data_IF_621263950583
#
_entry.id   IF_621263950583
#
_cell.length_a   1.000
_cell.length_b   1.000
_cell.length_c   1.000
_cell.angle_alpha   90.00
_cell.angle_beta   90.00
_cell.angle_gamma   90.00
#
_symmetry.space_group_name_H-M   'P 1'
#
loop_
_entity.id
_entity.type
_entity.pdbx_description
1 polymer ?
#
# COMPACT_ATOMS: atom_id res chain seq x y z
N UNK A 1 -19.58 15.46 1.91
CA UNK A 1 -18.91 14.45 3.08
C UNK A 1 -17.67 14.75 2.50
N UNK A 2 -16.15 15.67 3.33
CA UNK A 2 -15.10 15.62 3.09
C UNK A 2 -13.75 14.21 2.18
N UNK A 3 -12.91 14.71 1.55
CA UNK A 3 -11.99 13.84 0.93
C UNK A 3 -11.24 14.48 2.10
N UNK A 4 -10.72 13.42 2.73
CA UNK A 4 -9.31 12.98 3.83
C UNK A 4 -8.18 14.58 3.76
N UNK A 5 -8.30 15.39 5.08
CA UNK A 5 -7.42 16.43 4.60
C UNK A 5 -6.59 16.27 4.14
N UNK A 6 -5.66 15.08 4.50
CA UNK A 6 -3.75 14.72 3.58
C UNK A 6 -4.13 14.43 2.38
N UNK A 7 -5.63 13.96 1.79
CA UNK A 7 -5.40 13.50 0.52
C UNK A 7 -5.95 15.13 -0.10
N UNK A 8 -6.85 16.00 0.06
CA UNK A 8 -7.32 17.08 -0.44
C UNK A 8 -6.24 17.90 -0.90
N UNK A 9 -5.09 18.49 0.39
CA UNK A 9 -4.73 19.54 0.68
C UNK A 9 -3.40 20.00 -0.54
N UNK A 10 -3.17 18.93 -1.62
CA UNK A 10 -2.10 19.12 -2.13
C UNK A 10 -1.94 18.36 -3.92
N UNK A 11 -3.36 18.42 -4.35
CA UNK A 11 -4.09 17.37 -5.32
C UNK A 11 -4.21 18.37 -6.52
N UNK A 12 -2.87 18.07 -7.65
CA UNK A 12 -2.82 18.35 -9.11
C UNK A 12 -4.48 18.70 -9.76
N UNK A 13 -4.33 19.95 -10.26
CA UNK A 13 -5.82 20.04 -11.30
C UNK A 13 -5.92 18.89 -12.18
N UNK A 14 -4.88 18.29 -12.61
CA UNK A 14 -4.83 17.35 -13.29
C UNK A 14 -5.44 15.70 -12.83
N UNK A 15 -6.17 16.15 -11.58
CA UNK A 15 -6.11 14.75 -10.72
C UNK A 15 -7.57 14.91 -10.61
N UNK A 16 -8.29 13.27 -10.24
CA UNK A 16 -9.56 13.31 -10.25
C UNK A 16 -9.82 12.47 -8.98
N UNK A 17 -10.34 12.96 -7.89
CA UNK A 17 -10.82 12.08 -6.48
C UNK A 17 -12.46 11.44 -6.45
N UNK A 18 -12.52 10.42 -6.87
CA UNK A 18 -13.87 10.02 -6.47
C UNK A 18 -13.77 9.21 -5.10
N UNK A 19 -14.92 9.36 -4.47
CA UNK A 19 -15.34 9.16 -2.85
C UNK A 19 -16.38 8.72 -2.80
N UNK A 20 -16.88 7.66 -1.75
CA UNK A 20 -18.00 7.18 -0.96
C UNK A 20 -18.07 7.23 0.66
N UNK A 21 -18.64 7.02 1.14
CA UNK A 21 -18.25 7.51 2.82
C UNK A 21 -17.14 6.42 3.35
N UNK A 22 -17.02 5.23 3.25
CA UNK A 22 -16.50 4.10 3.13
C UNK A 22 -15.03 4.46 2.21
N UNK A 23 -14.66 5.00 1.69
CA UNK A 23 -13.52 4.74 0.76
C UNK A 23 -13.22 5.86 -0.62
N UNK A 24 -12.26 5.45 -1.42
CA UNK A 24 -12.00 6.41 -2.57
C UNK A 24 -10.79 5.91 -3.28
N UNK A 25 -10.75 6.87 -4.39
CA UNK A 25 -9.39 6.82 -5.04
C UNK A 25 -9.41 8.17 -5.66
N UNK A 26 -8.08 7.80 -6.54
CA UNK A 26 -7.51 8.85 -6.95
C UNK A 26 -6.87 8.26 -8.45
N UNK A 27 -7.77 9.38 -9.32
CA UNK A 27 -7.12 9.02 -10.99
C UNK A 27 -6.28 10.28 -11.72
N UNK A 28 -6.10 10.03 -12.62
CA UNK A 28 -5.70 11.00 -13.53
C UNK A 28 -7.21 11.57 -14.41
N UNK A 29 -7.32 12.47 -15.05
CA UNK A 29 -8.83 12.94 -16.07
C UNK A 29 -9.32 11.81 -16.52
N UNK A 30 -8.04 10.87 -17.32
CA UNK A 30 -8.75 10.32 -18.30
C UNK A 30 -9.06 8.74 -17.58
N UNK A 31 -9.06 8.85 -16.35
CA UNK A 31 -9.44 7.22 -15.95
C UNK A 31 -8.25 6.85 -15.88
N UNK A 32 -7.09 6.64 -16.60
CA UNK A 32 -6.54 5.42 -17.44
C UNK A 32 -5.22 5.01 -16.33
N UNK A 33 -4.81 6.13 -15.08
CA UNK A 33 -4.08 5.67 -13.94
C UNK A 33 -5.04 6.11 -12.81
N UNK A 34 -4.48 5.32 -12.16
CA UNK A 34 -5.38 5.03 -10.54
C UNK A 34 -3.80 5.36 -9.58
N UNK A 35 -3.71 6.00 -9.11
CA UNK A 35 -2.60 6.37 -8.02
C UNK A 35 -2.75 5.81 -7.40
N UNK A 36 -4.22 6.00 -6.29
CA UNK A 36 -4.47 6.11 -4.71
C UNK A 36 -5.76 5.28 -4.93
N UNK A 37 -5.89 4.01 -3.84
CA UNK A 37 -7.57 3.65 -3.29
C UNK A 37 -7.22 3.85 -2.23
N UNK A 38 -8.13 3.93 -1.29
CA UNK A 38 -8.40 3.91 -0.01
C UNK A 38 -9.90 3.42 0.83
N UNK A 39 -9.74 2.34 1.56
CA UNK A 39 -11.03 2.10 2.35
C UNK A 39 -10.68 2.36 3.90
N UNK A 40 -12.16 3.10 4.33
CA UNK A 40 -12.20 2.98 6.00
C UNK A 40 -12.69 1.38 6.34
N UNK A 41 -12.21 1.00 7.34
CA UNK A 41 -12.61 0.02 7.85
C UNK A 41 -13.44 -0.03 8.89
N UNK A 42 -14.93 -0.21 8.70
CA UNK A 42 -15.60 0.15 9.95
C UNK A 42 -15.22 -0.72 11.22
N UNK A 43 -15.23 0.39 12.41
CA UNK A 43 -14.48 -0.76 13.25
C UNK A 43 -15.79 -2.04 13.66
N UNK A 44 -15.91 -2.65 13.55
CA UNK A 44 -16.35 -3.74 14.78
C UNK A 44 -15.49 -3.36 15.76
N UNK A 45 -16.51 -3.49 16.92
CA UNK A 45 -16.20 -2.89 18.60
C UNK A 45 -15.07 -4.46 18.52
N UNK A 46 -14.27 -4.68 18.36
CA UNK A 46 -13.47 -5.63 18.77
C UNK A 46 -12.43 -5.09 19.73
N UNK A 47 -12.75 -4.36 20.67
CA UNK A 47 -11.13 -4.25 21.63
C UNK A 47 -11.87 -5.02 23.06
N UNK A 48 -12.61 -6.22 22.87
CA UNK A 48 -13.02 -7.46 23.83
C UNK A 48 -12.54 -8.47 22.71
N UNK A 49 -11.20 -9.55 23.60
CA UNK A 49 -11.53 -10.97 23.56
C UNK A 49 -9.91 -11.41 22.65
N UNK A 50 -9.07 -10.58 21.92
CA UNK A 50 -8.28 -11.19 21.26
C UNK A 50 -6.93 -11.59 21.72
N UNK A 51 -6.27 -12.55 22.85
CA UNK A 51 -5.19 -12.88 23.30
C UNK A 51 -3.88 -12.72 22.04
N UNK A 52 -3.42 -11.91 21.91
CA UNK A 52 -2.36 -12.23 21.07
C UNK A 52 -2.06 -10.75 20.27
N UNK A 53 -3.00 -10.16 20.23
CA UNK A 53 -2.57 -8.77 19.22
C UNK A 53 -2.11 -7.49 20.03
N UNK A 54 -0.98 -7.56 20.24
CA UNK A 54 -0.56 -6.15 21.05
C UNK A 54 -0.50 -5.43 19.85
N UNK A 55 -0.97 -4.35 19.74
CA UNK A 55 0.01 -3.17 18.81
C UNK A 55 1.69 -3.21 19.36
N UNK A 56 2.32 -3.00 18.26
CA UNK A 56 3.54 -2.80 18.35
C UNK A 56 3.67 -1.81 19.28
N UNK A 57 4.36 -1.80 20.27
CA UNK A 57 4.49 -0.67 22.02
C UNK A 57 5.83 0.09 20.58
N UNK A 58 5.57 1.50 20.80
CA UNK A 58 6.59 2.57 19.88
C UNK A 58 6.10 3.68 19.93
N UNK A 59 4.23 3.97 19.76
CA UNK A 59 3.90 4.77 19.47
C UNK A 59 3.36 6.21 20.87
N UNK A 60 4.20 6.01 21.94
CA UNK A 60 4.41 7.09 22.67
C UNK A 60 5.67 8.31 22.97
N UNK A 61 5.69 8.88 21.10
CA UNK A 61 5.81 10.15 21.16
C UNK A 61 5.70 10.97 19.88
N UNK A 62 4.92 12.02 20.52
CA UNK A 62 4.85 12.46 19.25
C UNK A 62 3.55 12.46 18.21
N UNK A 63 2.06 12.55 19.01
CA UNK A 63 1.14 13.37 17.88
C UNK A 63 0.67 12.65 17.14
N UNK A 64 1.02 11.68 16.31
CA UNK A 64 0.05 10.53 15.26
C UNK A 64 -0.45 9.64 16.06
N UNK A 65 -2.27 9.48 15.63
CA UNK A 65 -2.67 8.47 16.16
C UNK A 65 -2.68 7.89 14.27
N UNK A 66 -2.07 6.82 13.89
CA UNK A 66 -2.61 6.19 12.83
C UNK A 66 -2.86 4.99 13.26
N UNK A 67 -4.13 4.67 12.40
CA UNK A 67 -4.37 3.22 12.01
C UNK A 67 -4.21 2.39 10.72
N UNK A 68 -3.44 3.06 10.47
CA UNK A 68 -3.19 2.98 8.29
C UNK A 68 -2.31 1.48 8.12
N UNK A 69 -2.88 0.81 6.99
CA UNK A 69 -1.90 0.38 6.50
C UNK A 69 -1.72 0.72 5.00
N UNK A 70 -0.88 0.58 4.51
CA UNK A 70 -0.25 1.17 3.09
C UNK A 70 0.11 -0.08 2.62
N UNK A 71 -0.09 -0.87 1.41
CA UNK A 71 0.12 -1.78 0.66
C UNK A 71 0.58 -1.34 -0.86
N UNK A 72 1.85 -1.66 -1.05
CA UNK A 72 2.27 -0.99 -2.06
C UNK A 72 2.39 -2.43 -3.40
N UNK A 73 1.86 -2.26 -4.74
CA UNK A 73 1.17 -2.85 -5.31
C UNK A 73 1.66 -2.97 -6.81
N UNK A 74 1.33 -4.26 -7.86
CA UNK A 74 1.96 -3.86 -8.98
C UNK A 74 1.54 -2.78 -9.73
N UNK A 75 0.00 -3.22 -10.04
CA UNK A 75 -0.77 -2.09 -11.17
C UNK A 75 -1.93 -2.07 -10.60
N UNK A 76 -3.29 -0.99 -10.49
CA UNK A 76 -4.51 -1.35 -10.53
C UNK A 76 -4.87 -1.91 -11.30
N UNK A 77 -6.42 -2.75 -10.65
CA UNK A 77 -7.06 -3.54 -11.73
C UNK A 77 -8.60 -2.79 -11.65
N UNK A 78 -9.32 -3.24 -11.81
CA UNK A 78 -10.75 -2.81 -11.41
C UNK A 78 -11.82 -1.89 -10.48
N UNK A 79 -10.44 -2.39 -9.44
CA UNK A 79 -11.03 -1.56 -7.96
C UNK A 79 -11.09 -0.38 -8.20
N UNK A 80 -12.34 0.91 -8.12
CA UNK A 80 -12.82 1.89 -7.88
C UNK A 80 -13.08 2.63 -6.18
N UNK A 81 -13.70 3.97 -6.09
CA UNK A 81 -13.66 4.40 -4.72
C UNK A 81 -14.63 3.57 -4.34
N UNK A 82 -15.87 2.58 -5.10
CA UNK A 82 -17.40 1.68 -4.55
C UNK A 82 -17.09 0.52 -4.76
N UNK A 83 -15.93 -0.19 -5.74
CA UNK A 83 -15.52 -1.85 -5.95
C UNK A 83 -14.38 -2.11 -5.28
N UNK A 84 -14.74 -3.35 -4.88
CA UNK A 84 -13.20 -4.70 -4.22
C UNK A 84 -13.18 -5.20 -5.15
N UNK A 85 -11.82 -5.51 -5.50
CA UNK A 85 -11.84 -6.38 -6.63
C UNK A 85 -11.40 -7.95 -5.53
N UNK A 86 -11.13 -9.19 -5.91
CA UNK A 86 -10.34 -10.04 -5.31
C UNK A 86 -9.20 -9.64 -4.57
N UNK A 87 -8.09 -8.84 -5.27
CA UNK A 87 -6.89 -8.70 -4.69
C UNK A 87 -6.88 -7.55 -3.29
N UNK A 88 -7.72 -6.40 -3.42
CA UNK A 88 -8.86 -5.34 -2.30
C UNK A 88 -9.35 -6.25 -1.52
N UNK A 89 -10.32 -6.98 -1.63
CA UNK A 89 -10.81 -7.86 -0.64
C UNK A 89 -9.83 -8.71 -0.01
N UNK A 90 -8.90 -9.16 -0.10
CA UNK A 90 -8.08 -9.91 0.02
C UNK A 90 -7.10 -8.98 1.66
N UNK A 91 -6.48 -7.53 0.81
CA UNK A 91 -5.70 -6.52 1.73
C UNK A 91 -6.78 -5.81 2.99
N UNK A 92 -8.45 -6.09 3.15
CA UNK A 92 -8.95 -5.59 3.56
C UNK A 92 -8.73 -6.63 4.94
N UNK A 93 -9.50 -7.56 4.53
CA UNK A 93 -8.61 -9.06 5.30
C UNK A 93 -8.23 -9.00 6.17
N UNK A 94 -6.76 -8.59 5.39
CA UNK A 94 -5.23 -8.35 6.83
C UNK A 94 -5.44 -7.80 7.30
N UNK A 95 -5.81 -6.77 6.93
CA UNK A 95 -6.05 -5.49 7.58
C UNK A 95 -6.54 -5.58 8.62
N UNK A 96 -8.30 -6.31 8.37
CA UNK A 96 -9.08 -6.11 9.87
C UNK A 96 -8.32 -7.06 10.75
N UNK A 97 -8.06 -8.51 10.33
CA UNK A 97 -7.19 -9.11 11.07
C UNK A 97 -6.00 -8.64 11.85
N UNK A 98 -5.39 -7.65 11.41
CA UNK A 98 -4.31 -7.03 12.27
C UNK A 98 -4.92 -6.15 13.07
N UNK A 99 -6.08 -5.69 12.83
CA UNK A 99 -6.72 -4.19 13.58
C UNK A 99 -6.48 -2.78 13.16
N UNK A 100 -6.42 -2.73 11.45
CA UNK A 100 -6.02 -1.58 10.99
C UNK A 100 -7.27 -1.13 11.43
N UNK A 101 -7.39 0.18 10.78
CA UNK A 101 -8.78 0.61 10.61
C UNK A 101 -8.98 1.85 9.01
N UNK A 102 -7.45 1.32 8.66
CA UNK A 102 -7.69 1.92 7.07
C UNK A 102 -6.69 1.39 6.43
N UNK A 103 -7.42 1.10 5.55
CA UNK A 103 -6.17 0.12 4.07
C UNK A 103 -6.28 1.47 2.84
N UNK A 104 -5.00 1.52 2.26
CA UNK A 104 -4.78 2.43 1.01
C UNK A 104 -4.18 1.48 0.03
N UNK A 105 -3.95 1.26 -0.84
CA UNK A 105 -3.40 1.13 -1.81
C UNK A 105 -2.44 1.87 -2.84
N UNK A 106 -1.39 1.62 -3.28
CA UNK A 106 -0.51 2.39 -4.21
C UNK A 106 0.12 1.26 -5.43
N UNK A 107 0.75 1.90 -6.00
CA UNK A 107 1.26 0.68 -6.95
C UNK A 107 2.33 1.28 -7.97
N UNK A 108 3.37 0.38 -8.28
CA UNK A 108 4.83 0.46 -8.84
C UNK A 108 4.26 1.55 -9.86
N UNK A 109 3.04 0.70 -10.69
CA UNK A 109 2.82 1.60 -12.02
C UNK A 109 1.15 2.05 -11.73
N UNK A 110 1.05 2.96 -11.66
CA UNK A 110 -0.38 3.85 -11.82
C UNK A 110 -1.55 3.19 -13.16
N UNK A 111 -0.56 2.61 -14.11
CA UNK A 111 -1.57 2.21 -15.51
C UNK A 111 -2.35 1.11 -14.99
N UNK A 112 -3.95 1.24 -15.10
CA UNK A 112 -5.19 0.41 -14.88
C UNK A 112 -4.64 -0.73 -16.01
N UNK A 113 -4.54 -1.81 -15.31
CA UNK A 113 -4.50 -2.90 -16.61
C UNK A 113 -4.66 -4.77 -15.40
N UNK A 114 -5.78 -5.30 -16.37
CA UNK A 114 -5.97 -6.63 -15.66
C UNK A 114 -4.75 -7.44 -16.10
N UNK A 115 -4.12 -7.24 -17.36
CA UNK A 115 -2.88 -8.35 -17.55
C UNK A 115 -1.84 -7.51 -17.19
N UNK A 116 -1.05 -7.81 -16.21
CA UNK A 116 0.52 -7.31 -15.94
C UNK A 116 1.24 -7.34 -17.60
N UNK A 117 1.19 -8.16 -18.03
CA UNK A 117 2.14 -8.12 -19.78
C UNK A 117 1.54 -6.72 -20.34
N UNK A 118 0.52 -6.38 -20.19
CA UNK A 118 0.41 -5.06 -21.09
C UNK A 118 0.95 -3.27 -20.88
N UNK A 119 1.19 -3.97 -19.52
CA UNK A 119 2.21 -2.79 -18.97
C UNK A 119 3.47 -2.08 -19.60
N UNK A 120 4.17 -3.36 -20.62
CA UNK A 120 5.52 -2.99 -21.52
C UNK A 120 5.35 -2.44 -22.69
N UNK A 121 3.67 -2.50 -23.29
CA UNK A 121 3.24 -1.59 -24.20
C UNK A 121 3.19 -0.54 -23.77
N UNK A 122 2.91 0.17 -22.64
CA UNK A 122 2.66 1.39 -22.20
C UNK A 122 3.62 2.08 -22.31
N UNK A 123 3.58 3.45 -22.93
CA UNK A 123 4.81 4.32 -22.71
C UNK A 123 5.35 5.00 -21.58
N UNK A 124 4.40 5.47 -20.42
CA UNK A 124 4.31 6.01 -19.37
C UNK A 124 3.62 5.35 -18.48
N UNK A 125 3.72 3.95 -17.92
CA UNK A 125 3.18 3.18 -16.89
C UNK A 125 2.89 3.50 -15.86
N UNK A 126 3.88 4.22 -14.91
CA UNK A 126 4.26 4.34 -13.93
C UNK A 126 3.28 5.78 -13.37
N UNK A 127 2.83 6.54 -14.41
CA UNK A 127 2.22 7.87 -14.27
C UNK A 127 2.60 9.24 -13.62
N UNK A 128 2.06 10.35 -14.35
CA UNK A 128 3.03 11.84 -14.02
C UNK A 128 3.09 11.18 -12.35
N UNK A 129 2.05 11.71 -11.82
CA UNK A 129 1.42 11.77 -9.96
C UNK A 129 2.26 10.39 -9.27
N UNK A 130 2.44 9.38 -9.46
CA UNK A 130 2.95 8.09 -8.87
C UNK A 130 3.63 7.93 -7.68
N UNK A 131 4.93 8.32 -8.01
CA UNK A 131 6.10 8.70 -6.93
C UNK A 131 5.81 9.97 -5.92
N UNK A 132 4.61 10.76 -6.36
CA UNK A 132 4.50 11.72 -5.49
C UNK A 132 3.15 11.12 -4.16
N UNK A 133 2.57 10.86 -5.09
CA UNK A 133 1.40 9.54 -3.96
C UNK A 133 2.17 8.86 -3.08
N UNK A 134 3.26 8.22 -3.66
CA UNK A 134 3.69 7.03 -3.12
C UNK A 134 4.37 7.82 -1.28
N UNK A 135 5.10 8.98 -1.44
CA UNK A 135 5.57 9.34 -0.52
C UNK A 135 5.03 9.99 0.08
N UNK A 136 3.48 10.73 -0.56
CA UNK A 136 2.69 11.25 0.41
C UNK A 136 1.77 10.48 1.64
N UNK A 137 1.90 9.27 1.02
CA UNK A 137 1.14 7.83 1.54
C UNK A 137 1.74 7.18 2.39
N UNK A 138 3.16 6.91 2.44
CA UNK A 138 4.31 6.58 3.13
C UNK A 138 4.61 6.72 4.40
N UNK A 139 4.39 8.27 4.33
CA UNK A 139 4.45 9.40 5.47
C UNK A 139 3.75 9.02 6.52
N UNK A 140 2.21 8.51 6.38
CA UNK A 140 0.97 8.65 7.03
C UNK A 140 0.69 7.47 7.40
N UNK A 141 1.63 5.92 7.15
CA UNK A 141 1.26 4.63 6.86
C UNK A 141 2.22 4.10 8.42
N UNK A 142 1.51 3.53 9.16
CA UNK A 142 2.12 2.80 10.82
C UNK A 142 2.96 1.45 10.36
N UNK A 143 2.27 1.06 8.74
CA UNK A 143 2.91 -0.25 8.40
C UNK A 143 3.07 0.05 6.43
N UNK A 144 4.06 -0.09 6.26
CA UNK A 144 4.15 -0.19 4.50
C UNK A 144 4.36 -1.50 4.30
N UNK A 145 3.48 -1.72 3.52
CA UNK A 145 3.45 -3.77 3.49
C UNK A 145 3.78 -3.84 1.35
N UNK A 146 5.16 -4.41 0.73
CA UNK A 146 4.74 -4.54 -0.67
C UNK A 146 4.84 -5.92 -0.65
N UNK A 147 4.10 -6.02 -2.09
CA UNK A 147 2.98 -7.02 -2.48
C UNK A 147 3.15 -7.14 -3.74
N UNK A 148 3.89 -6.63 -4.84
CA UNK A 148 3.61 -6.74 -6.26
C UNK A 148 3.91 -7.83 -7.53
N UNK A 149 4.02 -9.03 -6.21
CA UNK A 149 5.02 -10.31 -7.19
C UNK A 149 5.81 -10.25 -8.06
N UNK A 150 6.30 -11.53 -9.10
CA UNK A 150 7.21 -11.39 -9.88
C UNK A 150 7.36 -10.67 -11.02
N UNK A 151 6.56 -9.43 -11.28
CA UNK A 151 6.73 -8.54 -12.20
C UNK A 151 7.15 -7.07 -11.94
N UNK A 152 7.65 -6.95 -10.72
CA UNK A 152 7.80 -5.77 -10.16
C UNK A 152 9.33 -4.75 -11.16
N UNK A 153 10.03 -6.05 -11.49
CA UNK A 153 11.11 -5.46 -11.83
C UNK A 153 11.07 -4.89 -13.43
N UNK A 154 9.97 -4.80 -14.09
CA UNK A 154 9.87 -3.95 -15.31
C UNK A 154 10.33 -2.58 -15.11
N UNK A 155 10.98 -1.71 -15.81
CA UNK A 155 12.25 -1.11 -15.70
C UNK A 155 12.24 -0.50 -14.63
N UNK A 156 13.25 -1.75 -13.68
CA UNK A 156 13.55 -1.56 -12.78
C UNK A 156 12.75 -0.69 -11.23
N UNK A 157 11.36 -0.80 -11.47
CA UNK A 157 10.52 0.48 -10.53
C UNK A 157 10.32 -0.44 -9.67
N UNK A 158 10.71 -1.51 -9.22
CA UNK A 158 10.84 -2.38 -7.53
C UNK A 158 11.61 -1.67 -6.41
N UNK A 159 12.90 -1.74 -7.35
CA UNK A 159 14.13 -1.50 -6.95
C UNK A 159 13.84 0.44 -6.40
N UNK A 160 13.64 1.09 -7.76
CA UNK A 160 13.45 2.83 -7.79
C UNK A 160 12.22 2.99 -6.04
N UNK A 161 11.34 2.47 -5.92
CA UNK A 161 9.99 2.31 -5.04
C UNK A 161 10.59 1.84 -4.02
N UNK A 162 11.76 0.94 -3.41
CA UNK A 162 12.32 -0.07 -2.34
C UNK A 162 13.01 1.34 -1.91
N UNK A 163 13.65 2.44 -2.46
CA UNK A 163 15.02 3.73 -1.91
C UNK A 163 13.87 4.63 -1.80
N UNK A 164 12.85 4.85 -2.58
CA UNK A 164 11.54 6.02 -2.08
C UNK A 164 11.22 5.54 -0.36
N UNK A 165 10.72 4.43 -0.85
CA UNK A 165 9.59 3.92 0.72
C UNK A 165 11.18 3.72 1.92
N UNK A 166 12.34 3.34 1.41
CA UNK A 166 13.34 3.58 3.01
C UNK A 166 13.61 4.73 3.33
N UNK A 167 13.06 5.87 2.86
CA UNK A 167 13.21 7.56 3.29
C UNK A 167 12.24 7.56 4.60
N UNK A 168 10.64 6.77 4.15
CA UNK A 168 10.07 7.03 5.38
C UNK A 168 9.80 5.66 6.54
N UNK A 169 10.66 4.61 6.42
CA UNK A 169 10.59 3.52 7.14
C UNK A 169 11.33 1.87 6.62
N UNK A 170 10.81 1.38 7.58
CA UNK A 170 10.78 -0.21 7.30
C UNK A 170 9.68 -0.57 6.04
N UNK A 171 10.03 -1.00 5.38
CA UNK A 171 8.91 -1.95 4.71
C UNK A 171 8.65 -3.39 4.92
N UNK A 172 7.60 -4.07 4.53
CA UNK A 172 7.32 -5.66 5.26
C UNK A 172 6.99 -6.30 3.98
N UNK A 173 6.67 -7.70 4.15
CA UNK A 173 6.08 -8.11 3.12
C UNK A 173 5.36 -9.49 3.66
N UNK A 174 4.82 -10.04 2.95
CA UNK A 174 3.86 -11.13 2.75
C UNK A 174 4.89 -12.47 2.73
N UNK A 175 6.28 -12.29 2.47
CA UNK A 175 7.16 -13.33 1.71
C UNK A 175 7.78 -13.09 0.84
N UNK A 176 8.18 -14.08 0.51
CA UNK A 176 9.31 -14.38 -0.87
C UNK A 176 8.47 -14.73 -2.30
N UNK A 177 8.54 -14.85 -3.24
CA UNK A 177 8.52 -15.68 -4.08
C UNK A 177 9.67 -16.68 -4.48
N UNK A 178 10.31 -17.45 -5.78
CA UNK A 178 11.42 -18.20 -5.34
C UNK A 178 12.04 -16.88 -6.41
N UNK A 179 11.78 -16.23 -7.03
CA UNK A 179 12.49 -14.92 -7.37
C UNK A 179 12.62 -13.91 -6.53
N UNK A 180 12.85 -14.35 -5.51
CA UNK A 180 12.80 -12.95 -4.50
C UNK A 180 12.13 -11.92 -4.48
N UNK A 181 11.03 -11.60 -5.03
CA UNK A 181 9.81 -10.58 -5.20
C UNK A 181 9.24 -10.75 -4.13
N UNK A 182 8.38 -10.18 -3.79
CA UNK A 182 7.32 -9.87 -2.68
C UNK A 182 5.95 -10.45 -3.06
N UNK A 183 5.67 -11.87 -2.57
CA UNK A 183 4.60 -12.08 -2.98
C UNK A 183 3.12 -11.22 -2.57
N UNK A 184 2.07 -11.87 -3.60
CA UNK A 184 1.17 -11.26 -4.41
C UNK A 184 -0.15 -11.20 -3.40
N UNK A 185 -0.86 -10.61 -2.23
CA UNK A 185 -1.85 -10.80 -1.54
C UNK A 185 -3.12 -12.24 -1.97
N UNK A 186 -3.15 -12.37 -3.20
CA UNK A 186 -4.01 -13.69 -3.22
C UNK A 186 -3.30 -14.77 -3.03
N UNK A 187 -2.36 -15.35 -3.23
CA UNK A 187 -1.30 -16.40 -2.46
C UNK A 187 -0.95 -16.22 -1.47
N UNK A 188 -1.68 -15.59 -0.68
CA UNK A 188 -1.41 -15.99 0.77
C UNK A 188 -2.02 -16.26 1.45
N UNK A 189 -2.21 -17.72 2.73
CA UNK A 189 -3.94 -18.08 3.30
C UNK A 189 -3.63 -16.69 3.90
N UNK A 190 -5.40 -17.08 4.39
CA UNK A 190 -6.12 -15.68 5.24
C UNK A 190 -5.67 -15.85 6.97
N UNK A 191 -4.90 -17.08 6.79
CA UNK A 191 -4.20 -16.73 8.57
C UNK A 191 -2.95 -16.94 9.25
N UNK A 192 -2.82 -16.00 7.75
CA UNK A 192 -1.17 -15.94 8.38
C UNK A 192 -1.26 -14.89 9.41
N UNK A 193 -0.60 -15.32 10.48
CA UNK A 193 -0.10 -14.17 11.51
C UNK A 193 1.03 -13.39 11.14
N UNK A 194 1.30 -12.40 11.86
CA UNK A 194 2.38 -11.61 11.62
C UNK A 194 3.55 -12.03 11.86
N UNK A 195 3.74 -12.73 11.18
CA UNK A 195 5.39 -13.72 11.05
C UNK A 195 6.19 -12.67 10.64
N UNK A 196 7.26 -11.84 11.49
CA UNK A 196 8.43 -10.94 11.05
C UNK A 196 9.24 -11.74 9.77
N UNK A 197 8.64 -10.74 8.40
CA UNK A 197 9.43 -11.37 7.03
C UNK A 197 10.55 -10.49 7.59
N UNK A 198 10.90 -10.04 8.36
CA UNK A 198 12.33 -9.18 8.19
C UNK A 198 13.57 -9.86 8.15
N UNK A 199 14.20 -10.66 7.65
CA UNK A 199 15.17 -11.14 7.42
C UNK A 199 15.27 -11.12 5.89
N UNK A 200 14.74 -11.51 5.25
CA UNK A 200 14.91 -12.36 3.42
C UNK A 200 14.68 -10.88 2.25
N UNK A 201 14.00 -10.13 2.81
CA UNK A 201 13.63 -8.82 1.49
C UNK A 201 14.15 -7.75 1.88
N UNK A 202 14.48 -7.68 3.69
CA UNK A 202 14.97 -6.37 4.54
C UNK A 202 16.14 -6.54 4.82
N UNK A 203 17.22 -7.57 4.64
CA UNK A 203 18.29 -7.13 4.83
C UNK A 203 19.19 -6.59 4.39
N UNK A 204 19.04 -5.88 3.28
CA UNK A 204 19.97 -5.18 1.99
C UNK A 204 19.56 -3.31 2.27
N UNK A 205 18.74 -2.83 3.29
CA UNK A 205 18.64 -1.22 3.18
C UNK A 205 18.76 -0.83 4.56
N UNK A 206 18.86 -1.37 5.10
CA UNK A 206 18.93 -1.19 6.99
C UNK A 206 20.08 -2.00 7.28
N UNK A 207 21.53 -1.12 6.88
CA UNK A 207 22.66 -0.92 8.12
C UNK A 207 23.55 -0.07 7.38
N UNK A 208 23.13 1.26 8.25
CA UNK A 208 23.64 2.29 8.34
C UNK A 208 23.60 2.18 9.88
N UNK A 209 24.56 2.82 10.64
CA UNK A 209 24.70 2.43 11.98
C UNK A 209 24.21 3.95 12.61
N UNK A 210 23.63 4.16 13.24
CA UNK A 210 23.38 5.61 14.01
C UNK A 210 25.09 5.81 14.42
N UNK A 211 26.08 6.37 13.84
CA UNK A 211 26.98 6.80 14.72
C UNK A 211 26.39 8.57 15.26
N UNK A 212 27.01 8.10 16.58
CA UNK A 212 26.51 9.20 17.79
C UNK A 212 26.83 10.52 17.56
#
# INVERSE_FOLDING_TARGET
>A
MAIPKDISEHLHSDLTVRHTECGGAIFDRTQKYRYLLWRKLAGNNVLEGIPGGRPLAGSEACGKVSDRILLVMLNPNTADESYNDPTIRRCIGFAKSWGYKQVEVVNLFAYRAKEPQMLKAVRKPVGTYNDEIIRQRAIHADLCMVAWGNHGKLKERDEAVLKLLAEFGPVYCLGTTNSGAPKHPLYIKSDVNRSRSTENLCGAISRRPLQR
#
